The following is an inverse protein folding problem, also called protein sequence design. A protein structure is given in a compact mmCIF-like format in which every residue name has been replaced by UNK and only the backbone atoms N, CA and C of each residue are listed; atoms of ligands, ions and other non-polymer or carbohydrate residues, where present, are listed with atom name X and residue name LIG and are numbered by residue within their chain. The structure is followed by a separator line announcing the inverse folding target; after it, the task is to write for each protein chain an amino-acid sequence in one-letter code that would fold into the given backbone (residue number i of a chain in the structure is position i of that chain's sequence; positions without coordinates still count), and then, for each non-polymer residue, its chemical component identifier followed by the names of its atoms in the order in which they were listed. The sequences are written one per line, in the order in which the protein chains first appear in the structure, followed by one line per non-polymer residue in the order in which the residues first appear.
data_IF_181456975615
#
_entry.id   IF_181456975615
#
_cell.length_a   1.000
_cell.length_b   1.000
_cell.length_c   1.000
_cell.angle_alpha   90.00
_cell.angle_beta   90.00
_cell.angle_gamma   90.00
#
_symmetry.space_group_name_H-M   'P 1'
#
loop_
_entity.id
_entity.type
_entity.pdbx_description
1 polymer ?
#
# COMPACT_ATOMS: atom_id res chain seq x y z
N UNK A 1 -14.15 43.76 14.23
CA UNK A 1 -15.36 43.20 13.29
C UNK A 1 -15.24 41.65 13.01
N UNK A 2 -16.66 40.88 13.34
CA UNK A 2 -17.02 39.63 12.85
C UNK A 2 -15.94 38.50 12.76
N UNK A 3 -16.43 37.67 13.17
CA UNK A 3 -17.01 36.46 13.56
C UNK A 3 -16.79 34.89 14.35
N UNK A 4 -16.54 34.36 15.48
CA UNK A 4 -17.33 33.13 16.12
C UNK A 4 -16.68 31.84 15.01
N UNK A 5 -16.23 31.29 15.80
CA UNK A 5 -16.02 29.72 16.02
C UNK A 5 -17.50 29.14 15.78
N UNK A 6 -17.04 27.39 15.07
CA UNK A 6 -18.28 26.50 15.36
C UNK A 6 -17.73 24.89 15.17
N UNK A 7 -17.41 24.07 16.03
CA UNK A 7 -17.20 22.79 15.92
C UNK A 7 -17.98 21.95 15.25
N UNK A 8 -18.36 21.12 14.51
CA UNK A 8 -19.00 19.63 14.29
C UNK A 8 -18.32 18.85 14.23
N UNK A 9 -18.53 17.70 15.15
CA UNK A 9 -18.59 16.62 15.29
C UNK A 9 -19.18 15.03 14.58
N UNK A 10 -19.08 14.75 13.25
CA UNK A 10 -20.21 13.72 13.45
C UNK A 10 -19.76 12.24 13.47
N UNK A 11 -20.64 11.81 14.30
CA UNK A 11 -20.62 10.40 15.02
C UNK A 11 -21.17 9.71 13.58
N UNK A 12 -20.50 8.32 12.36
CA UNK A 12 -21.18 7.63 12.54
C UNK A 12 -21.22 6.44 13.03
N UNK A 13 -22.81 5.90 12.93
CA UNK A 13 -23.87 5.29 13.20
C UNK A 13 -24.19 4.39 12.00
N UNK A 14 -23.75 3.06 11.65
CA UNK A 14 -24.23 2.33 10.44
C UNK A 14 -24.68 0.82 11.13
N UNK A 15 -26.12 0.94 11.09
CA UNK A 15 -26.96 -0.12 11.60
C UNK A 15 -27.03 -1.05 10.50
N UNK A 16 -27.07 -2.12 10.38
CA UNK A 16 -27.73 -3.86 9.99
C UNK A 16 -28.86 -3.69 9.61
N UNK A 17 -29.96 -3.54 8.74
CA UNK A 17 -30.79 -4.54 8.67
C UNK A 17 -31.31 -4.89 6.48
N UNK A 18 -31.01 -5.66 6.39
CA UNK A 18 -31.73 -6.29 5.11
C UNK A 18 -33.65 -6.01 5.17
N UNK A 19 -34.00 -5.44 4.16
CA UNK A 19 -35.60 -6.27 3.87
C UNK A 19 -36.01 -5.51 2.60
N UNK A 20 -35.77 -6.44 1.50
CA UNK A 20 -36.48 -6.21 0.24
C UNK A 20 -37.94 -5.16 -0.32
N UNK A 21 -37.75 -4.61 -1.52
CA UNK A 21 -38.95 -4.61 -2.68
C UNK A 21 -38.98 -3.65 -2.93
N UNK A 22 -38.93 -3.37 -4.34
CA UNK A 22 -39.70 -2.60 -5.30
C UNK A 22 -40.06 -1.09 -5.04
N UNK A 23 -40.11 -0.23 -6.67
CA UNK A 23 -40.37 -0.85 -8.17
C UNK A 23 -39.79 0.59 -8.86
N UNK A 24 -38.82 -0.01 -10.16
CA UNK A 24 -38.90 1.06 -11.17
C UNK A 24 -37.46 0.72 -11.64
N UNK A 25 -37.48 0.56 -13.06
CA UNK A 25 -38.38 -0.07 -13.96
C UNK A 25 -37.88 -0.21 -15.19
N UNK A 26 -37.56 -1.33 -15.68
CA UNK A 26 -36.65 -1.91 -16.79
C UNK A 26 -37.50 -3.01 -17.06
N UNK A 27 -37.26 -3.17 -18.63
CA UNK A 27 -38.40 -4.07 -19.47
C UNK A 27 -37.74 -5.56 -19.59
N UNK A 28 -38.23 -6.75 -18.73
CA UNK A 28 -37.75 -8.11 -18.63
C UNK A 28 -38.75 -8.51 -19.99
N UNK A 29 -37.92 -8.50 -21.01
CA UNK A 29 -38.17 -9.27 -22.16
C UNK A 29 -37.43 -10.28 -22.31
N UNK A 30 -38.07 -12.40 -22.41
CA UNK A 30 -37.21 -12.78 -22.42
C UNK A 30 -36.81 -13.62 -21.12
N UNK A 31 -37.35 -13.30 -20.66
CA UNK A 31 -37.55 -14.37 -18.62
C UNK A 31 -39.07 -15.63 -18.92
N UNK A 32 -38.41 -16.32 -18.32
CA UNK A 32 -39.67 -17.63 -18.10
C UNK A 32 -40.23 -17.35 -17.12
N UNK A 33 -41.71 -17.83 -17.80
CA UNK A 33 -42.72 -17.21 -16.92
C UNK A 33 -43.82 -18.24 -17.18
N UNK A 34 -44.78 -18.70 -16.24
CA UNK A 34 -46.10 -19.21 -16.10
C UNK A 34 -47.40 -19.30 -16.57
N UNK A 35 -47.15 -17.95 -15.62
CA UNK A 35 -48.35 -17.06 -16.47
C UNK A 35 -48.02 -15.41 -16.38
N UNK A 36 -49.08 -14.64 -17.18
CA UNK A 36 -48.63 -13.00 -17.91
C UNK A 36 -48.53 -12.46 -16.42
N UNK A 37 -49.10 -12.55 -15.63
CA UNK A 37 -48.65 -11.42 -14.30
C UNK A 37 -47.36 -11.44 -13.52
N UNK A 38 -46.52 -12.93 -14.45
CA UNK A 38 -45.50 -13.16 -13.40
C UNK A 38 -44.47 -12.03 -14.54
N UNK A 39 -44.63 -11.74 -15.66
CA UNK A 39 -44.27 -10.39 -17.10
C UNK A 39 -44.77 -9.11 -16.58
N UNK A 40 -43.75 -8.17 -16.38
CA UNK A 40 -43.92 -6.81 -16.33
C UNK A 40 -45.12 -6.49 -16.72
N UNK A 41 -45.73 -5.03 -16.47
CA UNK A 41 -47.03 -4.17 -16.94
C UNK A 41 -46.55 -3.75 -18.52
N UNK A 42 -47.26 -4.82 -19.35
CA UNK A 42 -47.01 -4.97 -20.99
C UNK A 42 -46.70 -5.96 -21.51
N UNK A 43 -46.03 -6.60 -21.10
CA UNK A 43 -45.87 -8.21 -21.23
C UNK A 43 -46.83 -9.93 -21.04
N UNK A 44 -46.84 -10.24 -22.00
CA UNK A 44 -47.32 -11.73 -21.77
C UNK A 44 -46.97 -12.55 -22.48
N UNK A 45 -47.38 -13.35 -21.27
CA UNK A 45 -46.42 -14.80 -21.30
C UNK A 45 -46.48 -15.89 -22.36
N UNK A 46 -46.27 -16.36 -23.44
CA UNK A 46 -46.05 -17.07 -24.37
C UNK A 46 -45.28 -18.05 -24.67
N UNK A 47 -45.40 -19.03 -24.71
CA UNK A 47 -44.33 -19.96 -24.87
C UNK A 47 -43.17 -20.40 -23.51
N UNK A 48 -44.39 -19.60 -22.72
CA UNK A 48 -43.03 -20.17 -21.08
C UNK A 48 -42.34 -18.61 -21.06
N UNK A 49 -42.22 -17.87 -21.91
CA UNK A 49 -41.36 -16.39 -21.84
C UNK A 49 -42.15 -15.15 -22.25
N UNK A 50 -41.93 -14.22 -21.43
CA UNK A 50 -42.42 -12.95 -21.40
C UNK A 50 -41.84 -12.53 -22.45
N UNK A 51 -43.20 -11.96 -23.89
CA UNK A 51 -43.03 -11.40 -24.55
C UNK A 51 -44.45 -10.43 -25.17
N UNK A 52 -44.19 -9.45 -26.27
CA UNK A 52 -45.25 -8.60 -26.52
C UNK A 52 -46.15 -9.16 -27.27
N UNK A 53 -47.77 -8.93 -26.84
CA UNK A 53 -48.45 -9.82 -28.10
C UNK A 53 -49.20 -9.12 -29.36
N UNK A 54 -48.64 -9.44 -30.37
CA UNK A 54 -49.75 -9.28 -31.47
C UNK A 54 -50.10 -10.32 -32.23
N UNK A 55 -52.09 -10.46 -32.29
CA UNK A 55 -52.37 -12.25 -32.11
C UNK A 55 -52.55 -12.03 -34.31
N UNK A 56 -52.38 -13.37 -34.77
CA UNK A 56 -53.01 -14.31 -35.54
C UNK A 56 -52.24 -15.22 -35.43
N UNK A 57 -52.47 -16.72 -35.49
CA UNK A 57 -53.76 -17.58 -35.40
C UNK A 57 -53.44 -18.42 -36.81
N UNK A 58 -53.47 -19.16 -36.13
CA UNK A 58 -53.63 -20.77 -36.26
C UNK A 58 -53.25 -21.25 -37.78
N UNK A 59 -52.95 -21.92 -38.55
CA UNK A 59 -52.20 -23.57 -38.46
C UNK A 59 -51.70 -24.41 -38.97
N UNK A 60 -51.16 -25.39 -38.82
CA UNK A 60 -51.64 -27.04 -39.84
C UNK A 60 -50.75 -27.10 -41.03
N UNK A 61 -50.52 -29.00 -41.02
CA UNK A 61 -49.29 -29.57 -41.98
C UNK A 61 -50.07 -30.23 -42.93
N UNK A 62 -49.17 -30.55 -43.96
CA UNK A 62 -49.56 -32.08 -44.70
C UNK A 62 -49.49 -32.18 -45.85
N UNK A 63 -48.77 -32.48 -47.03
CA UNK A 63 -48.62 -32.62 -48.32
C UNK A 63 -49.64 -33.88 -48.97
N UNK A 64 -49.30 -33.69 -50.35
CA UNK A 64 -49.13 -34.87 -51.06
C UNK A 64 -50.56 -34.63 -52.04
N UNK A 65 -50.16 -35.14 -52.96
CA UNK A 65 -51.03 -35.73 -54.94
C UNK A 65 -52.02 -35.30 -55.03
N UNK A 66 -52.27 -35.41 -56.40
CA UNK A 66 -52.85 -36.12 -57.65
C UNK A 66 -53.76 -35.17 -58.74
N UNK A 67 -53.48 -35.33 -59.56
CA UNK A 67 -54.59 -36.05 -60.76
C UNK A 67 -54.59 -34.87 -61.87
N UNK A 68 -54.19 -34.52 -62.82
CA UNK A 68 -55.04 -34.62 -64.27
C UNK A 68 -56.24 -33.71 -64.56
N UNK A 69 -56.59 -32.25 -65.57
CA UNK A 69 -57.32 -32.78 -66.24
C UNK A 69 -58.13 -31.20 -66.87
N UNK A 70 -57.33 -30.84 -67.76
CA UNK A 70 -58.30 -29.69 -68.30
C UNK A 70 -57.70 -29.34 -69.98
N UNK A 71 -58.74 -29.64 -70.57
CA UNK A 71 -59.14 -29.97 -72.05
C UNK A 71 -58.06 -28.86 -72.82
N UNK A 72 -57.90 -28.84 -74.14
CA UNK A 72 -57.56 -27.82 -75.19
C UNK A 72 -59.11 -26.90 -76.11
N UNK A 73 -59.26 -26.34 -76.37
CA UNK A 73 -59.26 -26.17 -78.23
C UNK A 73 -58.54 -25.11 -78.21
N UNK A 74 -57.10 -25.53 -79.65
CA UNK A 74 -57.39 -25.86 -81.09
C UNK A 74 -57.18 -24.45 -81.46
N UNK A 75 -56.13 -24.02 -82.27
CA UNK A 75 -56.58 -23.26 -83.18
C UNK A 75 -54.85 -22.54 -84.22
N UNK A 76 -54.45 -23.04 -84.75
CA UNK A 76 -53.52 -22.79 -85.22
C UNK A 76 -53.24 -21.63 -86.43
N UNK A 77 -52.68 -20.77 -86.82
CA UNK A 77 -51.97 -20.09 -87.84
C UNK A 77 -50.88 -18.74 -87.82
N UNK A 78 -49.70 -18.85 -88.12
CA UNK A 78 -48.55 -18.49 -88.71
C UNK A 78 -48.22 -17.10 -88.33
N UNK A 79 -46.67 -16.94 -88.47
CA UNK A 79 -45.75 -16.11 -89.19
C UNK A 79 -45.61 -15.03 -88.10
N UNK A 80 -44.36 -15.18 -87.65
CA UNK A 80 -43.01 -13.94 -87.70
C UNK A 80 -43.37 -12.80 -86.91
N UNK A 81 -43.24 -12.68 -85.55
CA UNK A 81 -42.98 -11.16 -85.62
C UNK A 81 -41.62 -11.38 -84.41
N UNK A 82 -40.91 -10.55 -84.92
CA UNK A 82 -39.31 -9.71 -85.12
C UNK A 82 -39.56 -9.39 -83.73
N UNK A 83 -40.09 -9.54 -82.34
CA UNK A 83 -40.06 -9.11 -81.37
C UNK A 83 -40.23 -9.72 -80.05
N UNK A 84 -39.55 -9.43 -78.61
CA UNK A 84 -39.47 -9.62 -77.69
C UNK A 84 -41.17 -9.69 -76.84
N UNK A 85 -41.06 -10.93 -76.35
CA UNK A 85 -42.61 -10.85 -74.99
C UNK A 85 -43.03 -9.10 -74.50
N UNK A 86 -43.97 -9.03 -74.02
CA UNK A 86 -44.23 -7.46 -73.41
C UNK A 86 -43.35 -7.73 -71.88
N UNK A 87 -42.63 -6.81 -71.37
CA UNK A 87 -41.94 -6.75 -70.50
C UNK A 87 -39.67 -7.42 -71.03
N UNK A 88 -39.82 -7.83 -71.96
CA UNK A 88 -38.71 -8.37 -72.23
C UNK A 88 -38.31 -7.12 -73.50
N UNK A 89 -36.71 -6.92 -73.15
CA UNK A 89 -35.52 -6.19 -74.20
C UNK A 89 -35.02 -7.47 -74.83
N UNK A 90 -34.42 -7.04 -76.02
CA UNK A 90 -33.99 -7.91 -77.48
C UNK A 90 -32.58 -7.01 -76.83
N UNK A 91 -31.62 -8.62 -76.14
CA UNK A 91 -30.17 -8.21 -75.94
C UNK A 91 -29.56 -9.26 -77.16
N UNK A 92 -29.28 -8.46 -78.18
CA UNK A 92 -28.36 -9.69 -78.77
C UNK A 92 -29.67 -10.60 -80.09
N UNK A 93 -29.16 -11.89 -79.31
CA UNK A 93 -30.21 -13.25 -79.93
C UNK A 93 -31.09 -13.52 -79.03
N UNK A 94 -31.02 -12.77 -77.89
CA UNK A 94 -31.95 -13.31 -76.29
C UNK A 94 -33.00 -12.10 -76.14
N UNK A 95 -33.97 -12.42 -75.73
CA UNK A 95 -34.89 -11.57 -74.85
C UNK A 95 -34.65 -11.08 -73.31
N UNK A 96 -34.30 -10.67 -72.64
CA UNK A 96 -34.34 -10.73 -71.12
C UNK A 96 -34.79 -9.59 -70.84
N UNK A 97 -35.41 -9.68 -69.41
CA UNK A 97 -35.80 -8.96 -68.54
C UNK A 97 -34.98 -8.14 -67.93
N UNK A 98 -34.78 -6.87 -68.71
CA UNK A 98 -33.67 -5.97 -67.81
C UNK A 98 -34.05 -6.06 -66.39
N UNK A 99 -35.30 -5.65 -65.76
CA UNK A 99 -35.29 -5.60 -64.45
C UNK A 99 -35.21 -6.33 -63.53
N UNK A 100 -34.85 -7.87 -63.80
CA UNK A 100 -34.07 -8.96 -62.82
C UNK A 100 -33.57 -9.61 -63.62
N UNK A 101 -32.45 -9.67 -64.73
CA UNK A 101 -31.94 -10.35 -65.42
C UNK A 101 -30.11 -9.61 -64.66
N UNK A 102 -29.16 -10.64 -64.07
CA UNK A 102 -28.08 -9.98 -63.12
C UNK A 102 -27.00 -10.25 -64.58
N UNK A 103 -27.14 -10.37 -65.62
CA UNK A 103 -26.17 -10.18 -66.70
C UNK A 103 -26.84 -9.44 -67.53
N UNK A 104 -28.18 -8.54 -67.84
CA UNK A 104 -28.47 -7.36 -68.54
C UNK A 104 -29.10 -6.41 -67.91
N UNK A 105 -28.76 -5.83 -66.88
CA UNK A 105 -29.61 -5.27 -65.41
C UNK A 105 -29.76 -3.83 -66.15
N UNK A 106 -30.82 -3.34 -66.22
CA UNK A 106 -30.88 -1.78 -66.79
C UNK A 106 -30.62 -1.66 -67.95
N UNK A 107 -29.83 -2.20 -68.82
CA UNK A 107 -29.03 -2.41 -70.41
C UNK A 107 -28.55 -3.78 -70.48
N UNK A 108 -28.53 -4.16 -71.43
CA UNK A 108 -27.94 -5.55 -71.71
C UNK A 108 -26.71 -5.31 -72.09
N UNK A 109 -25.83 -6.12 -71.54
CA UNK A 109 -24.59 -6.58 -71.28
C UNK A 109 -24.29 -5.39 -70.30
N UNK A 110 -25.11 -5.51 -69.11
CA UNK A 110 -24.52 -4.86 -67.95
C UNK A 110 -24.68 -6.30 -66.79
N UNK A 111 -23.42 -6.88 -66.24
CA UNK A 111 -23.56 -7.48 -65.42
C UNK A 111 -23.51 -6.73 -63.68
N UNK A 112 -24.43 -7.49 -63.21
CA UNK A 112 -24.24 -6.61 -61.32
C UNK A 112 -23.52 -7.60 -60.79
N UNK A 113 -22.75 -7.11 -59.99
CA UNK A 113 -21.62 -7.86 -59.14
C UNK A 113 -22.65 -8.60 -58.05
N UNK A 114 -23.99 -8.08 -57.19
CA UNK A 114 -25.13 -8.35 -56.80
C UNK A 114 -26.28 -8.75 -57.53
N UNK A 115 -27.29 -8.72 -56.98
CA UNK A 115 -29.19 -8.90 -57.76
C UNK A 115 -29.22 -8.01 -58.61
N UNK A 116 -29.83 -7.59 -59.37
CA UNK A 116 -30.53 -6.73 -60.43
C UNK A 116 -32.53 -6.52 -60.18
N UNK A 117 -32.56 -5.72 -59.04
CA UNK A 117 -34.08 -5.82 -58.71
C UNK A 117 -34.33 -3.71 -59.10
N UNK A 118 -35.24 -4.24 -60.11
CA UNK A 118 -36.10 -3.24 -60.81
C UNK A 118 -34.90 -2.37 -61.96
N UNK A 119 -34.04 -3.31 -62.49
CA UNK A 119 -33.11 -2.70 -63.45
C UNK A 119 -32.07 -1.58 -62.80
N UNK A 120 -31.97 -2.04 -61.16
CA UNK A 120 -30.65 -1.25 -60.79
C UNK A 120 -29.75 -2.40 -60.11
N UNK A 121 -28.19 -2.63 -59.98
CA UNK A 121 -27.90 -3.32 -59.17
C UNK A 121 -27.64 -2.90 -57.67
N UNK A 122 -28.32 -3.80 -56.90
CA UNK A 122 -28.28 -3.80 -56.00
C UNK A 122 -27.15 -4.38 -55.26
N UNK A 123 -26.03 -3.73 -54.22
CA UNK A 123 -24.92 -4.49 -53.46
C UNK A 123 -25.54 -5.79 -52.82
N UNK A 124 -24.89 -6.81 -53.10
CA UNK A 124 -25.24 -8.36 -52.43
C UNK A 124 -25.23 -8.19 -51.13
N UNK A 125 -24.68 -7.46 -50.30
CA UNK A 125 -24.42 -7.55 -48.92
C UNK A 125 -24.81 -6.38 -48.00
N UNK A 126 -25.34 -6.03 -46.95
CA UNK A 126 -25.94 -4.95 -46.39
C UNK A 126 -24.83 -4.20 -46.52
N UNK A 127 -24.93 -2.84 -45.82
CA UNK A 127 -23.61 -1.78 -45.65
C UNK A 127 -22.91 -2.66 -44.39
N UNK A 128 -21.80 -2.09 -44.09
CA UNK A 128 -20.52 -2.52 -43.35
C UNK A 128 -20.79 -4.07 -42.92
N UNK A 129 -21.47 -4.77 -44.06
CA UNK A 129 -20.78 -6.60 -44.72
C UNK A 129 -20.03 -6.31 -45.47
N UNK A 130 -19.02 -7.73 -45.65
CA UNK A 130 -18.58 -8.35 -47.33
C UNK A 130 -18.94 -9.14 -47.52
N UNK A 131 -18.70 -9.83 -49.04
CA UNK A 131 -18.74 -10.86 -49.33
C UNK A 131 -17.59 -11.96 -49.06
N UNK A 132 -17.86 -12.85 -48.71
CA UNK A 132 -16.87 -13.68 -48.57
C UNK A 132 -17.15 -15.25 -49.37
N UNK A 133 -16.73 -15.37 -49.85
CA UNK A 133 -17.60 -16.74 -50.64
C UNK A 133 -18.62 -17.38 -51.13
N UNK A 134 -19.66 -16.05 -51.37
CA UNK A 134 -20.91 -16.00 -51.50
C UNK A 134 -21.86 -15.90 -50.36
N UNK A 135 -21.47 -15.53 -49.02
CA UNK A 135 -22.04 -15.03 -47.90
C UNK A 135 -21.62 -13.66 -47.14
N UNK A 136 -22.67 -12.90 -46.89
CA UNK A 136 -22.70 -11.55 -46.04
C UNK A 136 -22.38 -11.68 -45.15
N UNK A 137 -21.07 -11.38 -44.63
CA UNK A 137 -20.12 -11.28 -43.22
C UNK A 137 -19.97 -9.72 -42.66
N UNK A 138 -19.79 -9.55 -41.59
CA UNK A 138 -19.33 -8.56 -40.82
C UNK A 138 -18.18 -8.90 -39.72
N UNK A 139 -17.05 -8.46 -40.90
CA UNK A 139 -15.96 -8.28 -40.89
C UNK A 139 -15.01 -8.22 -39.17
N UNK A 140 -16.43 -7.10 -38.69
CA UNK A 140 -15.93 -6.47 -37.66
C UNK A 140 -16.36 -6.97 -36.35
N UNK A 141 -17.18 -8.54 -36.21
CA UNK A 141 -17.46 -9.08 -34.90
C UNK A 141 -17.56 -10.55 -35.54
N UNK A 142 -17.65 -11.06 -36.80
CA UNK A 142 -17.38 -12.36 -37.38
C UNK A 142 -16.33 -13.18 -36.73
N UNK A 143 -16.36 -13.96 -35.50
CA UNK A 143 -14.88 -14.90 -35.10
C UNK A 143 -14.52 -15.56 -36.51
N UNK A 144 -14.87 -16.22 -37.23
CA UNK A 144 -14.94 -16.95 -38.71
C UNK A 144 -14.09 -16.19 -39.85
N UNK A 145 -14.08 -14.48 -39.96
CA UNK A 145 -14.17 -13.95 -40.72
C UNK A 145 -13.48 -12.17 -39.80
N UNK A 146 -12.65 -12.20 -39.13
CA UNK A 146 -12.16 -11.44 -38.30
C UNK A 146 -11.08 -10.64 -39.00
N UNK A 147 -11.63 -9.12 -39.35
CA UNK A 147 -11.17 -7.94 -40.32
C UNK A 147 -10.82 -8.42 -41.78
N UNK A 148 -10.47 -9.39 -42.23
CA UNK A 148 -10.69 -9.97 -43.43
C UNK A 148 -11.63 -11.20 -43.67
N UNK A 149 -12.04 -12.29 -44.88
CA UNK A 149 -12.48 -13.43 -45.32
C UNK A 149 -11.73 -14.03 -45.42
N UNK A 150 -12.50 -15.37 -44.59
CA UNK A 150 -11.56 -16.64 -43.81
C UNK A 150 -10.74 -16.30 -42.70
N UNK A 151 -10.01 -15.10 -42.03
CA UNK A 151 -9.54 -15.28 -41.11
C UNK A 151 -10.38 -15.18 -39.61
N UNK A 152 -10.44 -16.80 -39.63
CA UNK A 152 -10.88 -17.41 -38.12
C UNK A 152 -9.72 -16.67 -36.71
N UNK A 153 -10.34 -16.31 -35.58
CA UNK A 153 -9.37 -15.87 -34.39
C UNK A 153 -9.15 -17.28 -33.80
N UNK A 154 -8.68 -17.27 -33.05
CA UNK A 154 -7.38 -18.30 -32.54
C UNK A 154 -8.67 -18.64 -31.16
N UNK A 155 -8.82 -20.06 -30.69
CA UNK A 155 -9.45 -20.26 -29.46
C UNK A 155 -8.97 -19.77 -28.31
N UNK A 156 -10.36 -18.81 -27.75
CA UNK A 156 -10.21 -18.26 -26.64
C UNK A 156 -10.06 -16.69 -26.75
N UNK A 157 -9.98 -15.96 -28.33
CA UNK A 157 -10.15 -14.98 -28.74
C UNK A 157 -11.60 -14.57 -29.21
N UNK A 158 -12.02 -12.89 -29.19
CA UNK A 158 -12.93 -12.72 -29.59
C UNK A 158 -12.85 -11.69 -31.00
N UNK A 159 -13.58 -11.72 -31.65
CA UNK A 159 -13.40 -10.78 -32.75
C UNK A 159 -13.96 -9.17 -32.47
N UNK A 160 -13.46 -8.33 -32.31
CA UNK A 160 -13.64 -7.04 -32.00
C UNK A 160 -13.25 -5.79 -32.55
N UNK A 161 -13.84 -5.10 -33.27
CA UNK A 161 -13.86 -4.18 -34.61
C UNK A 161 -12.25 -4.71 -35.48
N UNK A 162 -12.88 -5.76 -35.81
CA UNK A 162 -11.90 -6.31 -36.95
C UNK A 162 -10.52 -6.92 -36.83
N UNK A 163 -10.11 -7.26 -35.61
CA UNK A 163 -9.46 -7.71 -34.46
C UNK A 163 -9.42 -8.22 -33.66
N UNK A 164 -8.99 -9.57 -34.08
CA UNK A 164 -8.71 -11.23 -33.00
C UNK A 164 -7.90 -10.62 -31.86
N UNK A 165 -8.99 -10.42 -30.48
CA UNK A 165 -8.33 -10.03 -29.23
C UNK A 165 -8.75 -10.72 -28.17
N UNK A 166 -7.68 -11.07 -27.38
CA UNK A 166 -8.17 -12.04 -25.76
C UNK A 166 -9.44 -11.88 -25.53
N UNK A 167 -10.40 -12.96 -24.89
CA UNK A 167 -11.16 -12.95 -24.03
C UNK A 167 -10.91 -12.82 -23.28
N UNK A 168 -10.62 -11.99 -22.06
CA UNK A 168 -10.53 -11.91 -20.78
C UNK A 168 -11.57 -12.20 -19.92
N UNK A 169 -11.13 -12.65 -18.50
CA UNK A 169 -11.69 -13.45 -17.55
C UNK A 169 -12.38 -12.51 -16.73
N UNK A 170 -13.50 -13.13 -16.21
CA UNK A 170 -14.62 -12.12 -15.80
C UNK A 170 -13.75 -10.71 -14.68
N UNK A 171 -12.83 -10.97 -13.98
CA UNK A 171 -11.98 -10.51 -13.25
C UNK A 171 -10.54 -9.57 -14.05
N UNK A 172 -10.28 -9.55 -15.35
CA UNK A 172 -9.37 -9.44 -16.26
C UNK A 172 -9.64 -8.59 -17.09
N UNK A 173 -8.86 -7.89 -17.08
CA UNK A 173 -8.74 -6.22 -18.25
C UNK A 173 -7.94 -6.66 -19.49
N UNK A 174 -7.64 -5.99 -20.65
CA UNK A 174 -6.88 -5.88 -21.88
C UNK A 174 -6.06 -4.82 -21.49
N UNK A 175 -5.08 -5.58 -21.31
CA UNK A 175 -3.69 -4.29 -21.62
C UNK A 175 -3.20 -4.58 -22.28
N UNK A 176 -3.16 -4.03 -23.51
CA UNK A 176 -2.36 -4.00 -24.59
C UNK A 176 -3.30 -5.50 -25.70
N UNK A 177 -2.05 -6.30 -25.38
CA UNK A 177 -2.26 -7.92 -25.77
C UNK A 177 -2.42 -8.90 -25.04
N UNK A 178 -2.59 -8.47 -23.03
CA UNK A 178 -2.41 -9.24 -22.48
C UNK A 178 -3.89 -9.27 -21.53
N UNK A 179 -4.29 -10.10 -21.11
CA UNK A 179 -5.55 -9.98 -20.08
C UNK A 179 -5.07 -9.91 -18.46
N UNK A 180 -4.95 -8.79 -17.93
CA UNK A 180 -4.51 -8.83 -16.66
C UNK A 180 -5.37 -8.47 -15.34
N UNK A 181 -5.24 -9.01 -14.23
CA UNK A 181 -6.26 -8.93 -13.19
C UNK A 181 -5.14 -7.40 -12.27
N UNK A 182 -6.20 -6.50 -12.68
CA UNK A 182 -5.73 -4.91 -11.95
C UNK A 182 -5.44 -5.02 -10.23
N UNK A 183 -6.08 -6.36 -9.70
CA UNK A 183 -6.37 -6.14 -8.54
C UNK A 183 -4.96 -7.16 -7.49
N UNK A 184 -4.53 -7.89 -8.57
CA UNK A 184 -3.40 -8.43 -8.16
C UNK A 184 -2.31 -8.71 -8.87
N UNK A 185 -2.35 -7.83 -10.05
CA UNK A 185 -1.04 -7.88 -11.10
C UNK A 185 0.10 -6.28 -10.33
N UNK A 186 1.00 -6.53 -9.88
CA UNK A 186 1.91 -5.52 -9.65
C UNK A 186 2.82 -4.55 -10.71
N UNK A 187 2.52 -5.60 -12.05
CA UNK A 187 2.89 -4.40 -13.15
C UNK A 187 1.60 -4.05 -13.86
N UNK A 188 0.42 -4.13 -13.09
CA UNK A 188 -0.68 -3.37 -14.02
C UNK A 188 -1.69 -2.82 -12.42
N UNK A 189 -1.22 -2.24 -11.51
CA UNK A 189 -1.74 -2.24 -10.34
C UNK A 189 -2.93 -1.20 -10.04
N UNK A 190 -4.24 -1.35 -10.60
CA UNK A 190 -5.24 -0.07 -10.28
C UNK A 190 -5.30 0.46 -11.72
N UNK A 191 -4.37 -0.04 -12.40
CA UNK A 191 -4.86 0.42 -14.30
C UNK A 191 -3.76 -0.15 -14.58
N UNK A 192 -4.22 -0.43 -16.28
CA UNK A 192 -3.05 -0.87 -16.98
C UNK A 192 -2.01 0.09 -17.24
N UNK A 193 -0.49 -1.08 -17.12
CA UNK A 193 0.65 -0.50 -16.93
C UNK A 193 0.95 0.51 -15.60
N UNK A 194 0.39 0.40 -14.84
CA UNK A 194 0.68 0.80 -13.68
C UNK A 194 1.82 -0.10 -12.90
N UNK A 195 2.67 0.08 -12.77
CA UNK A 195 3.37 -0.70 -12.18
C UNK A 195 3.68 -0.12 -10.69
N UNK A 196 3.63 -1.18 -9.73
CA UNK A 196 4.74 -0.54 -8.21
C UNK A 196 5.68 -0.35 -8.01
N UNK A 197 6.23 0.82 -7.43
CA UNK A 197 7.60 1.03 -7.30
C UNK A 197 8.07 -0.34 -6.67
N UNK A 198 9.29 -0.42 -7.29
CA UNK A 198 10.14 -1.58 -6.49
C UNK A 198 11.10 -0.38 -5.01
N UNK A 199 10.64 -0.88 -4.30
CA UNK A 199 11.52 -0.53 -3.20
C UNK A 199 12.92 -0.72 -3.17
N UNK A 200 14.36 0.03 -3.12
CA UNK A 200 15.24 -0.80 -2.31
C UNK A 200 15.32 -1.90 -1.12
N UNK A 201 15.67 -2.62 -1.05
CA UNK A 201 15.73 -3.86 -0.21
C UNK A 201 14.30 -4.41 0.65
N UNK A 202 13.57 -4.04 -0.81
CA UNK A 202 11.94 -4.92 -0.47
C UNK A 202 11.54 -5.17 -1.39
N UNK A 203 10.03 -5.42 -1.55
CA UNK A 203 9.31 -6.25 -2.37
C UNK A 203 7.98 -5.63 -2.44
N UNK A 204 7.57 -5.08 -3.89
CA UNK A 204 6.15 -4.29 -4.03
C UNK A 204 5.35 -5.75 -4.31
N UNK A 205 4.13 -5.41 -3.49
CA UNK A 205 2.50 -5.97 -4.30
C UNK A 205 1.64 -5.33 -4.51
N UNK A 206 0.51 -6.47 -5.57
CA UNK A 206 -0.76 -5.30 -6.02
C UNK A 206 -1.83 -6.30 -4.94
N UNK A 207 -2.35 -5.38 -3.98
CA UNK A 207 -3.63 -6.20 -3.36
C UNK A 207 -4.63 -4.88 -3.34
N UNK A 208 -5.56 -5.05 -3.93
CA UNK A 208 -7.23 -4.96 -4.24
C UNK A 208 -7.25 -3.77 -5.01
N UNK A 209 -6.08 -4.02 -5.79
CA UNK A 209 -5.91 -2.57 -6.96
C UNK A 209 -4.56 -1.76 -6.41
N UNK A 210 -4.09 -2.27 -4.90
CA UNK A 210 -3.18 -0.72 -4.60
C UNK A 210 -1.89 -1.50 -4.35
N UNK A 211 -0.90 -0.41 -4.51
CA UNK A 211 0.47 -1.30 -4.24
C UNK A 211 0.82 -1.41 -2.77
N UNK A 212 0.95 -2.65 -2.11
CA UNK A 212 1.47 -2.53 -1.01
C UNK A 212 3.23 -3.11 -0.90
N UNK A 213 4.06 -3.04 0.00
CA UNK A 213 5.65 -2.92 0.09
C UNK A 213 5.50 -4.34 1.35
N UNK A 214 6.86 -5.08 1.32
CA UNK A 214 7.55 -5.41 2.43
C UNK A 214 8.90 -5.16 2.28
N UNK A 215 9.10 -4.81 3.33
CA UNK A 215 10.64 -4.68 3.19
C UNK A 215 11.63 -6.36 4.19
N UNK A 216 12.41 -6.63 3.13
CA UNK A 216 13.35 -7.23 3.99
C UNK A 216 13.51 -7.12 5.71
N UNK A 217 14.73 -7.69 6.07
CA UNK A 217 14.67 -7.68 7.53
C UNK A 217 15.75 -6.37 7.40
N UNK A 218 15.56 -5.50 8.94
CA UNK A 218 16.52 -3.93 8.95
C UNK A 218 16.42 -2.92 8.01
N UNK A 219 14.82 -2.86 7.38
CA UNK A 219 13.93 -1.62 6.77
C UNK A 219 12.70 -1.76 7.00
N UNK A 220 12.40 -0.67 7.00
CA UNK A 220 11.54 -0.48 7.87
C UNK A 220 10.50 0.41 6.43
N UNK A 221 9.39 0.08 6.25
CA UNK A 221 8.29 0.85 5.03
C UNK A 221 8.09 2.01 5.79
N UNK A 222 8.95 3.46 5.02
CA UNK A 222 8.46 4.62 4.69
C UNK A 222 7.88 4.95 3.25
N UNK A 223 6.40 5.37 3.31
CA UNK A 223 5.94 5.82 2.31
C UNK A 223 6.05 4.52 1.19
N UNK A 224 6.63 4.42 0.33
CA UNK A 224 6.34 3.35 -0.86
C UNK A 224 8.08 2.60 -0.86
N UNK A 225 8.97 3.47 0.11
CA UNK A 225 10.46 2.64 0.02
C UNK A 225 10.95 1.94 1.16
N UNK A 226 11.61 0.92 1.79
CA UNK A 226 12.37 0.29 2.67
C UNK A 226 13.77 0.82 3.07
N UNK A 227 13.81 1.48 3.98
CA UNK A 227 14.70 2.36 4.40
C UNK A 227 15.12 1.75 5.57
N UNK A 228 16.82 1.94 5.21
CA UNK A 228 17.48 0.65 6.16
C UNK A 228 17.47 1.34 7.69
N UNK A 229 17.26 0.25 8.38
CA UNK A 229 16.80 0.34 10.54
C UNK A 229 18.53 0.31 10.72
N UNK A 230 18.53 1.18 11.65
CA UNK A 230 20.26 1.57 12.35
C UNK A 230 20.22 2.73 12.73
N UNK A 231 21.60 3.53 12.75
CA UNK A 231 21.90 4.52 13.53
C UNK A 231 22.17 5.88 12.14
N UNK A 232 22.02 5.51 11.01
CA UNK A 232 22.04 6.71 9.83
C UNK A 232 21.58 7.56 10.06
N UNK A 233 20.16 7.72 10.62
CA UNK A 233 19.38 9.05 11.36
C UNK A 233 19.94 9.85 12.19
N UNK A 234 20.67 8.83 13.22
CA UNK A 234 21.07 9.71 14.39
C UNK A 234 22.27 10.47 13.74
N UNK A 235 23.05 9.71 12.48
CA UNK A 235 23.84 10.62 12.29
C UNK A 235 23.81 11.87 11.44
N UNK A 236 22.90 11.98 10.35
CA UNK A 236 21.96 12.83 9.78
C UNK A 236 22.19 14.13 11.13
N UNK A 237 21.59 14.14 12.12
CA UNK A 237 21.57 14.62 13.14
C UNK A 237 22.85 15.70 14.12
N UNK A 238 24.30 14.92 13.20
CA UNK A 238 25.50 15.39 13.93
C UNK A 238 25.49 15.48 15.57
N UNK A 239 25.21 14.16 15.98
CA UNK A 239 25.85 14.01 17.08
C UNK A 239 27.23 14.10 17.81
N UNK A 240 26.91 14.26 18.86
CA UNK A 240 28.48 14.75 20.05
C UNK A 240 29.15 13.89 20.14
N UNK A 241 28.43 12.50 20.20
CA UNK A 241 28.96 11.02 21.09
C UNK A 241 28.25 10.13 20.44
N UNK A 242 28.15 8.68 20.08
CA UNK A 242 27.58 7.62 19.50
C UNK A 242 28.20 6.29 20.05
N UNK A 243 27.51 5.49 20.94
CA UNK A 243 28.07 4.38 20.89
C UNK A 243 26.81 2.88 20.63
N UNK A 244 27.32 1.90 19.88
CA UNK A 244 26.50 1.10 19.48
C UNK A 244 26.08 -0.23 20.00
N UNK A 245 27.17 -0.06 21.06
CA UNK A 245 27.59 -1.51 22.22
C UNK A 245 26.99 -2.65 21.63
N UNK A 246 27.34 -2.88 19.96
CA UNK A 246 27.28 -4.10 19.43
C UNK A 246 28.72 -4.88 19.50
N UNK A 247 29.48 -4.50 19.97
CA UNK A 247 31.02 -5.36 20.17
C UNK A 247 30.75 -6.81 20.24
N UNK A 248 31.26 -7.23 19.28
CA UNK A 248 31.03 -9.52 19.52
C UNK A 248 32.11 -9.88 20.63
N UNK A 249 33.24 -8.69 20.80
CA UNK A 249 34.59 -9.30 21.97
C UNK A 249 35.27 -7.60 22.00
N UNK A 250 36.20 -7.82 23.17
CA UNK A 250 37.04 -6.85 23.12
C UNK A 250 36.48 -5.79 24.58
N UNK A 251 37.30 -4.91 24.97
CA UNK A 251 36.94 -4.37 26.49
C UNK A 251 36.95 -3.27 26.10
N UNK A 252 36.69 -2.26 24.69
CA UNK A 252 36.45 -0.96 24.62
C UNK A 252 35.37 -0.80 23.61
N UNK A 253 34.60 0.19 24.42
CA UNK A 253 33.01 0.63 23.84
C UNK A 253 33.13 1.30 22.77
N UNK A 254 32.73 1.04 21.51
CA UNK A 254 33.42 2.19 20.33
C UNK A 254 32.64 3.65 20.28
N UNK A 255 32.95 5.18 20.84
CA UNK A 255 32.30 6.07 20.28
C UNK A 255 32.19 6.26 18.95
N UNK A 256 31.65 5.94 17.76
CA UNK A 256 31.53 5.78 16.48
C UNK A 256 31.69 7.83 15.46
N UNK A 257 31.38 8.57 16.61
CA UNK A 257 31.59 9.61 16.08
C UNK A 257 32.58 10.70 16.83
N UNK A 258 32.65 10.73 18.02
CA UNK A 258 33.94 11.22 18.85
C UNK A 258 34.71 10.54 19.06
N UNK A 259 35.67 10.94 20.14
CA UNK A 259 36.71 10.14 20.42
C UNK A 259 36.34 9.73 22.14
N UNK A 260 35.18 9.80 22.39
CA UNK A 260 35.28 9.24 24.20
C UNK A 260 35.03 8.13 23.83
N UNK A 261 35.83 7.26 23.84
CA UNK A 261 35.40 5.79 23.65
C UNK A 261 35.69 5.42 25.06
N UNK A 262 34.61 4.29 25.37
CA UNK A 262 34.80 3.66 26.71
C UNK A 262 35.27 2.44 27.18
N UNK A 263 35.45 1.72 28.20
CA UNK A 263 35.86 1.09 28.80
C UNK A 263 34.76 -0.38 28.94
N UNK A 264 34.20 -1.70 28.72
CA UNK A 264 33.68 -2.33 29.00
C UNK A 264 34.54 -3.49 30.55
N UNK A 265 33.64 -3.30 31.56
CA UNK A 265 34.11 -4.16 32.32
C UNK A 265 32.81 -4.53 33.25
N UNK A 266 33.39 -5.97 32.39
CA UNK A 266 32.38 -7.30 33.47
C UNK A 266 30.86 -7.03 32.20
N UNK A 267 31.06 -6.53 31.40
CA UNK A 267 29.96 -6.14 30.27
C UNK A 267 29.99 -7.69 30.11
N UNK A 268 28.34 -8.28 29.28
CA UNK A 268 28.66 -9.48 28.21
C UNK A 268 28.20 -8.82 27.00
N UNK A 269 29.01 -8.98 25.96
CA UNK A 269 29.31 -8.63 24.71
C UNK A 269 28.23 -9.88 23.98
N UNK A 270 27.87 -9.34 22.72
CA UNK A 270 27.29 -10.32 22.05
C UNK A 270 26.04 -10.89 22.11
N UNK A 271 25.33 -9.72 22.79
CA UNK A 271 23.72 -9.90 23.19
C UNK A 271 23.26 -9.88 21.70
N UNK A 272 21.97 -10.36 21.79
CA UNK A 272 20.81 -10.33 21.08
C UNK A 272 20.28 -8.79 21.03
N UNK A 273 20.61 -7.99 20.19
CA UNK A 273 20.44 -6.76 19.85
C UNK A 273 18.54 -6.98 20.14
N UNK A 274 18.13 -5.29 19.40
CA UNK A 274 16.85 -4.59 18.83
C UNK A 274 16.23 -5.38 17.82
N UNK A 275 16.72 -5.71 16.71
CA UNK A 275 16.95 -6.49 15.52
C UNK A 275 18.18 -7.86 15.32
N UNK A 276 17.70 -8.88 16.75
CA UNK A 276 17.86 -9.54 16.46
C UNK A 276 17.37 -10.46 15.28
N UNK A 277 18.39 -10.93 14.46
CA UNK A 277 19.22 -12.05 15.18
C UNK A 277 20.57 -11.20 14.13
N UNK A 278 20.66 -10.67 13.55
CA UNK A 278 21.49 -9.43 13.16
C UNK A 278 22.25 -8.24 13.91
N UNK A 279 21.65 -8.07 14.70
CA UNK A 279 22.20 -6.68 15.75
C UNK A 279 22.40 -7.29 17.10
N UNK A 280 23.43 -6.61 17.49
CA UNK A 280 24.39 -6.81 18.64
C UNK A 280 23.93 -5.59 19.96
N UNK A 281 23.89 -5.89 20.83
CA UNK A 281 24.19 -5.75 22.41
C UNK A 281 24.52 -5.93 23.39
N UNK A 282 24.89 -4.75 24.28
CA UNK A 282 25.45 -5.21 25.80
C UNK A 282 24.93 -5.22 26.85
N UNK A 283 24.91 -6.24 26.99
CA UNK A 283 23.99 -7.19 28.46
C UNK A 283 24.96 -6.37 29.89
N UNK A 284 24.03 -6.13 30.46
CA UNK A 284 24.60 -5.45 32.06
C UNK A 284 23.85 -6.41 33.40
N UNK A 285 24.31 -6.35 34.15
CA UNK A 285 24.00 -6.78 35.69
C UNK A 285 23.84 -8.20 36.13
N UNK A 286 25.03 -9.09 35.18
CA UNK A 286 25.28 -10.27 35.26
C UNK A 286 26.40 -10.04 36.59
N UNK A 287 27.32 -9.24 37.15
CA UNK A 287 28.30 -8.56 38.21
C UNK A 287 26.94 -7.54 38.72
N UNK A 288 27.69 -6.94 40.03
CA UNK A 288 27.50 -5.80 40.70
C UNK A 288 27.79 -4.73 39.98
N UNK A 289 29.24 -4.79 39.23
CA UNK A 289 30.47 -3.99 38.57
C UNK A 289 29.69 -4.05 37.31
N UNK A 290 29.40 -4.55 36.53
CA UNK A 290 29.18 -4.71 35.51
C UNK A 290 28.75 -3.28 34.67
N UNK A 291 29.30 -2.55 34.22
CA UNK A 291 29.53 -1.15 33.50
C UNK A 291 30.49 -0.58 32.59
N UNK A 292 29.99 0.10 31.29
CA UNK A 292 30.86 1.18 30.47
C UNK A 292 31.23 1.99 31.17
N UNK A 293 32.42 2.74 31.04
CA UNK A 293 33.06 3.86 31.70
C UNK A 293 33.99 4.66 30.76
N UNK A 294 33.42 5.79 30.45
CA UNK A 294 34.21 6.87 29.31
C UNK A 294 34.27 8.21 29.85
N UNK A 295 35.19 8.79 29.27
CA UNK A 295 35.45 10.32 29.50
C UNK A 295 34.82 11.36 28.53
N UNK A 296 34.01 11.97 29.09
CA UNK A 296 33.35 13.07 28.16
C UNK A 296 33.53 13.98 28.41
N UNK A 297 33.96 14.74 27.80
CA UNK A 297 35.11 16.36 28.46
C UNK A 297 34.09 17.47 27.81
N UNK A 298 33.18 17.11 26.65
CA UNK A 298 32.43 18.38 25.96
C UNK A 298 30.80 17.65 26.12
N UNK A 299 30.11 17.29 26.83
CA UNK A 299 28.91 17.04 27.70
C UNK A 299 28.41 18.77 27.90
N UNK A 300 27.42 18.58 27.08
CA UNK A 300 26.93 19.85 26.87
C UNK A 300 25.99 20.29 28.18
N UNK A 301 26.08 21.86 28.42
CA UNK A 301 25.40 22.84 28.99
C UNK A 301 24.24 23.93 28.77
N UNK A 302 24.00 24.19 27.84
CA UNK A 302 23.35 24.84 27.34
C UNK A 302 22.18 24.44 26.43
N UNK A 303 22.35 23.16 25.66
CA UNK A 303 20.66 22.39 25.65
C UNK A 303 21.50 21.08 25.26
N UNK A 304 20.85 20.08 24.85
CA UNK A 304 20.91 18.60 25.12
C UNK A 304 19.89 17.83 24.29
N UNK A 305 20.37 16.79 23.58
CA UNK A 305 19.21 15.38 23.74
C UNK A 305 20.47 14.58 24.09
N UNK A 306 19.76 13.42 24.90
CA UNK A 306 20.59 12.61 25.32
C UNK A 306 19.43 11.07 24.63
N UNK A 307 20.01 10.25 24.27
CA UNK A 307 18.96 9.28 23.84
C UNK A 307 19.58 7.52 23.96
N UNK A 308 18.74 6.64 24.11
CA UNK A 308 19.33 5.27 24.37
C UNK A 308 18.19 4.49 23.76
N UNK A 309 18.99 2.99 23.55
CA UNK A 309 17.87 2.02 23.66
C UNK A 309 17.97 1.03 25.11
N UNK A 310 17.34 0.73 25.57
CA UNK A 310 17.48 -0.12 26.72
C UNK A 310 16.40 -1.31 26.68
N UNK A 311 16.37 -2.27 27.22
CA UNK A 311 16.29 -3.41 27.90
C UNK A 311 16.26 -4.05 29.13
N UNK A 312 15.36 -3.68 29.77
CA UNK A 312 15.24 -3.81 31.36
C UNK A 312 14.64 -5.30 31.58
N UNK A 313 15.57 -6.68 31.98
CA UNK A 313 15.59 -8.27 31.89
C UNK A 313 15.01 -8.24 33.56
N UNK A 314 15.97 -7.78 34.89
CA UNK A 314 14.98 -7.81 36.30
C UNK A 314 15.30 -6.26 36.64
N UNK A 315 14.14 -6.20 37.66
CA UNK A 315 13.97 -4.76 38.59
C UNK A 315 15.10 -4.99 39.86
N UNK A 316 15.73 -4.14 39.99
CA UNK A 316 16.39 -3.57 41.39
C UNK A 316 15.61 -2.30 41.48
N UNK A 317 16.04 -1.71 42.69
CA UNK A 317 15.63 -0.26 42.96
C UNK A 317 15.85 0.90 41.93
N UNK A 318 16.74 0.90 41.57
CA UNK A 318 16.92 2.10 40.24
C UNK A 318 17.90 1.24 39.33
N UNK A 319 17.08 0.93 38.15
CA UNK A 319 17.62 0.20 36.94
C UNK A 319 18.64 1.89 36.36
N UNK A 320 19.75 1.85 36.54
CA UNK A 320 20.69 2.84 36.01
C UNK A 320 20.99 2.69 34.54
N UNK A 321 20.79 3.85 33.64
CA UNK A 321 21.11 4.07 32.18
C UNK A 321 22.42 4.37 32.02
N UNK A 322 22.58 5.73 32.78
CA UNK A 322 23.42 6.84 32.45
C UNK A 322 23.76 7.34 33.41
N UNK A 323 24.91 7.79 33.91
CA UNK A 323 25.44 8.59 35.32
C UNK A 323 26.68 9.02 35.01
N UNK A 324 26.79 10.64 34.82
CA UNK A 324 27.64 11.17 35.15
C UNK A 324 28.36 11.41 35.99
N UNK A 325 29.77 11.50 36.52
CA UNK A 325 29.83 12.46 37.90
C UNK A 325 31.52 13.15 36.92
N UNK A 326 31.49 14.50 37.72
CA UNK A 326 32.24 15.27 36.88
C UNK A 326 33.40 15.53 38.67
N UNK A 327 34.40 15.85 38.31
CA UNK A 327 35.75 15.49 39.30
C UNK A 327 35.57 16.32 40.64
N UNK A 328 36.69 15.38 41.18
CA UNK A 328 36.33 16.02 42.72
C UNK A 328 36.56 17.44 43.45
N UNK A 329 35.89 18.33 43.45
CA UNK A 329 35.57 19.77 44.48
C UNK A 329 36.18 19.39 45.51
N UNK A 330 37.57 20.17 45.79
CA UNK A 330 38.32 19.83 47.22
C UNK A 330 37.51 20.63 47.80
N UNK A 331 35.75 20.32 48.60
CA UNK A 331 35.54 21.80 49.31
C UNK A 331 35.76 21.32 51.27
N UNK A 332 35.76 22.23 51.88
CA UNK A 332 35.37 22.06 53.23
C UNK A 332 37.09 21.29 53.73
N UNK A 333 38.05 20.67 53.09
CA UNK A 333 38.61 19.88 52.95
C UNK A 333 38.61 18.45 53.04
N UNK A 334 37.83 18.11 52.14
CA UNK A 334 37.33 16.57 51.95
C UNK A 334 37.09 17.08 50.18
N UNK A 335 37.62 15.37 49.74
CA UNK A 335 37.39 15.73 47.60
C UNK A 335 36.10 15.24 47.95
N UNK A 336 35.17 16.43 47.36
CA UNK A 336 33.95 15.80 46.99
C UNK A 336 33.43 15.99 45.76
N UNK A 337 33.74 14.53 45.10
CA UNK A 337 33.19 13.76 43.68
C UNK A 337 31.84 14.37 43.34
N UNK A 338 31.74 14.78 42.76
CA UNK A 338 30.26 16.09 42.24
C UNK A 338 29.96 14.37 41.08
N UNK A 339 29.18 13.72 42.20
CA UNK A 339 28.66 12.89 41.53
C UNK A 339 27.17 12.65 41.48
N UNK A 340 26.45 12.78 40.02
CA UNK A 340 24.98 12.98 39.64
C UNK A 340 24.30 14.30 38.35
N UNK A 341 25.73 15.02 38.22
CA UNK A 341 25.67 15.55 37.13
C UNK A 341 24.72 15.59 36.30
N UNK A 342 24.77 14.43 35.64
CA UNK A 342 23.36 13.98 35.12
C UNK A 342 22.95 12.25 35.58
N UNK A 343 21.94 11.76 35.97
CA UNK A 343 21.51 10.87 35.43
C UNK A 343 20.32 9.99 34.87
N UNK A 344 19.96 9.79 33.80
CA UNK A 344 19.18 9.06 33.47
C UNK A 344 18.60 7.73 33.88
N UNK A 345 17.40 7.34 34.12
CA UNK A 345 17.44 5.89 34.85
C UNK A 345 16.02 5.60 35.68
N UNK A 346 15.45 4.39 35.44
CA UNK A 346 14.10 3.89 35.65
C UNK A 346 14.19 3.68 37.67
N UNK A 347 13.02 4.22 37.61
CA UNK A 347 12.68 4.03 39.38
C UNK A 347 11.90 2.80 39.74
N UNK A 348 11.70 2.30 40.57
CA UNK A 348 10.88 1.27 41.09
C UNK A 348 10.66 0.83 42.59
N UNK A 349 11.41 1.90 43.37
CA UNK A 349 10.65 2.13 44.34
C UNK A 349 9.28 2.34 45.28
N UNK A 350 9.12 2.08 46.12
CA UNK A 350 7.81 2.39 46.55
C UNK A 350 7.62 3.41 47.13
N UNK A 351 8.38 4.19 47.65
CA UNK A 351 8.45 5.35 48.21
C UNK A 351 8.13 6.42 47.55
N UNK A 352 8.41 6.58 46.05
CA UNK A 352 8.17 7.79 45.46
C UNK A 352 7.57 7.27 43.97
N UNK A 353 7.38 8.13 43.11
CA UNK A 353 6.92 8.00 41.80
C UNK A 353 7.80 7.26 41.26
N UNK A 354 7.48 6.05 40.65
CA UNK A 354 7.81 5.31 39.61
C UNK A 354 8.05 5.63 38.09
N UNK A 355 8.81 5.04 37.59
CA UNK A 355 8.73 4.98 35.89
C UNK A 355 10.40 5.65 35.69
N UNK A 356 10.52 6.35 34.41
CA UNK A 356 12.34 6.83 33.62
C UNK A 356 11.37 8.13 34.60
N UNK A 357 12.80 8.40 34.77
CA UNK A 357 13.68 9.79 35.76
C UNK A 357 15.09 10.47 35.08
N UNK A 358 15.51 11.64 34.87
CA UNK A 358 16.25 12.27 34.59
C UNK A 358 16.54 13.17 35.74
N UNK A 359 18.04 13.01 35.74
CA UNK A 359 18.91 14.10 37.21
C UNK A 359 19.42 15.05 36.61
N UNK A 360 19.44 16.47 36.71
CA UNK A 360 20.37 17.14 36.39
C UNK A 360 20.87 18.31 37.36
N UNK A 361 22.28 18.47 37.05
CA UNK A 361 22.92 19.39 38.04
C UNK A 361 23.06 18.44 39.68
N UNK A 362 23.02 17.85 39.95
CA UNK A 362 23.20 16.80 40.92
C UNK A 362 21.73 16.97 41.86
N UNK A 363 20.69 17.68 41.92
CA UNK A 363 19.55 17.63 42.75
C UNK A 363 18.16 17.99 41.80
N UNK A 364 18.05 18.59 41.05
CA UNK A 364 17.36 18.63 40.02
C UNK A 364 16.47 17.37 39.26
N UNK A 365 15.69 16.88 39.82
CA UNK A 365 14.86 15.74 39.25
C UNK A 365 13.78 15.79 38.77
N UNK A 366 13.23 14.88 37.79
CA UNK A 366 12.09 14.65 37.35
C UNK A 366 11.41 13.31 36.60
N UNK A 367 10.32 13.39 36.73
CA UNK A 367 9.97 12.00 36.18
C UNK A 367 8.63 11.61 35.17
N UNK A 368 8.46 11.17 34.57
CA UNK A 368 7.53 10.68 33.38
C UNK A 368 6.40 9.90 34.25
N UNK A 369 6.22 8.95 35.69
CA UNK A 369 5.39 8.65 36.30
C UNK A 369 5.36 7.00 34.73
N UNK A 370 5.85 7.08 33.91
CA UNK A 370 5.59 6.02 33.13
C UNK A 370 7.01 4.83 33.26
N UNK A 371 5.86 3.46 32.89
CA UNK A 371 7.14 2.54 33.13
C UNK A 371 7.38 1.57 31.94
N UNK A 372 8.89 1.09 32.07
CA UNK A 372 9.81 0.64 30.88
C UNK A 372 10.27 -0.77 31.22
N UNK A 373 9.35 -1.39 32.27
CA UNK A 373 10.61 -2.42 32.76
C UNK A 373 9.63 -3.88 32.32
N UNK A 374 8.88 -4.06 31.35
CA UNK A 374 8.02 -5.00 30.67
C UNK A 374 8.90 -6.05 29.86
N UNK A 375 10.20 -5.91 30.36
CA UNK A 375 11.30 -7.00 29.17
C UNK A 375 11.37 -6.58 27.56
N UNK A 376 10.31 -5.24 27.43
CA UNK A 376 10.46 -5.19 25.84
C UNK A 376 12.21 -4.38 25.54
N UNK A 377 12.48 -4.02 24.36
CA UNK A 377 13.29 -3.09 23.89
C UNK A 377 12.65 -1.83 23.76
N UNK A 378 13.04 -0.39 24.74
CA UNK A 378 12.10 0.72 24.64
C UNK A 378 13.52 1.69 24.09
N UNK A 379 12.74 2.82 23.22
CA UNK A 379 13.94 3.75 23.35
C UNK A 379 13.09 4.96 23.85
N UNK A 380 14.90 5.07 24.82
CA UNK A 380 14.45 6.77 25.68
C UNK A 380 15.04 7.96 25.91
N UNK A 381 14.59 9.37 25.56
CA UNK A 381 14.95 10.56 25.43
C UNK A 381 14.45 11.14 25.98
N UNK A 382 15.55 12.24 26.30
CA UNK A 382 15.31 13.63 27.37
C UNK A 382 16.21 14.54 26.27
N UNK A 383 15.48 15.74 26.54
CA UNK A 383 15.65 16.68 26.41
C UNK A 383 15.98 17.91 27.07
N UNK A 384 17.10 18.91 27.40
CA UNK A 384 16.69 20.31 28.10
C UNK A 384 17.39 21.14 27.16
N UNK A 385 16.91 22.80 27.91
CA UNK A 385 17.33 23.90 27.35
C UNK A 385 17.80 24.52 28.73
N UNK A 386 18.65 25.83 28.36
CA UNK A 386 18.81 26.12 29.47
C UNK A 386 18.45 27.58 29.41
N UNK A 387 17.65 28.06 29.15
CA UNK A 387 16.56 29.47 28.70
C UNK A 387 16.19 30.42 29.61
N UNK A 388 16.90 30.10 30.95
CA UNK A 388 16.29 30.90 32.11
C UNK A 388 14.92 30.63 32.66
N UNK A 389 14.28 31.48 32.50
CA UNK A 389 12.32 31.25 32.69
C UNK A 389 12.08 29.87 31.97
N UNK A 390 12.11 29.91 30.80
CA UNK A 390 12.14 28.71 30.07
C UNK A 390 12.44 27.48 30.00
N UNK A 391 13.49 27.37 30.75
CA UNK A 391 14.83 25.85 30.34
C UNK A 391 13.55 24.85 31.16
N UNK A 392 13.14 23.36 29.93
CA UNK A 392 12.64 22.54 30.49
C UNK A 392 13.15 21.43 30.04
N UNK A 393 13.21 20.67 30.67
CA UNK A 393 13.14 18.91 30.83
C UNK A 393 12.18 18.30 30.09
N UNK A 394 12.27 17.48 28.83
CA UNK A 394 11.42 16.52 28.42
C UNK A 394 11.99 15.29 28.34
N UNK A 395 10.62 14.49 28.22
CA UNK A 395 11.09 12.61 28.08
C UNK A 395 9.77 12.53 27.08
N UNK A 396 10.73 11.72 26.41
CA UNK A 396 10.60 10.79 25.21
C UNK A 396 10.54 9.32 25.41
N UNK A 397 9.51 8.78 25.27
CA UNK A 397 9.29 6.86 25.06
C UNK A 397 9.16 6.52 23.92
N UNK A 398 9.79 5.33 23.50
CA UNK A 398 9.40 4.59 21.95
C UNK A 398 9.21 5.86 20.86
N UNK A 399 9.89 6.75 21.02
CA UNK A 399 9.79 8.44 20.04
C UNK A 399 8.07 9.42 20.26
N UNK A 400 7.43 8.89 21.33
CA UNK A 400 6.07 9.94 21.63
C UNK A 400 6.66 10.73 22.81
N UNK A 401 5.86 11.73 23.18
CA UNK A 401 5.86 12.30 24.21
C UNK A 401 5.55 11.99 25.16
N UNK A 402 6.28 11.68 26.53
CA UNK A 402 6.02 10.91 27.84
C UNK A 402 6.46 12.33 29.28
N UNK A 403 6.31 13.35 28.94
CA UNK A 403 6.68 14.12 29.64
C UNK A 403 7.35 15.50 30.17
N UNK A 404 7.25 16.41 30.78
CA UNK A 404 7.63 17.56 31.07
C UNK A 404 8.34 18.30 32.02
N UNK A 405 9.16 18.60 32.85
CA UNK A 405 9.32 19.75 33.99
C UNK A 405 8.71 20.79 33.46
N UNK A 406 8.36 21.36 34.82
CA UNK A 406 7.86 22.89 34.93
C UNK A 406 8.86 23.46 34.37
N UNK A 407 8.48 24.73 34.13
CA UNK A 407 8.94 25.72 33.35
C UNK A 407 10.00 26.33 34.28
N UNK A 408 11.64 26.74 33.75
CA UNK A 408 12.61 27.01 34.80
C UNK A 408 13.13 25.84 35.16
N UNK A 409 12.77 24.68 34.97
CA UNK A 409 13.59 23.43 35.73
C UNK A 409 15.11 23.32 35.57
N UNK A 410 16.33 23.29 36.65
CA UNK A 410 17.58 23.80 36.21
C UNK A 410 18.44 24.99 35.85
N UNK A 411 17.03 26.05 35.21
CA UNK A 411 17.36 26.74 34.84
C UNK A 411 18.76 28.00 35.37
N UNK A 412 19.87 28.54 35.01
CA UNK A 412 21.15 28.74 35.20
C UNK A 412 21.82 27.70 35.47
N UNK A 413 21.67 26.53 35.80
CA UNK A 413 22.81 25.49 36.23
C UNK A 413 23.80 24.97 35.15
N UNK A 414 24.56 24.61 35.33
CA UNK A 414 25.97 24.30 34.69
C UNK A 414 26.22 22.83 35.03
N UNK A 415 26.03 21.60 33.84
CA UNK A 415 26.35 20.35 33.72
C UNK A 415 27.73 20.61 33.60
N UNK A 416 28.55 19.87 34.14
CA UNK A 416 30.31 20.18 34.43
C UNK A 416 30.16 18.48 33.88
N UNK A 417 30.94 18.49 32.62
CA UNK A 417 31.48 17.37 31.67
C UNK A 417 32.46 16.60 32.82
N UNK A 418 32.93 15.37 32.36
CA UNK A 418 33.83 14.26 33.26
C UNK A 418 33.42 12.99 32.83
N UNK A 419 33.11 12.19 33.90
CA UNK A 419 33.40 10.52 33.53
C UNK A 419 31.70 10.20 33.27
N UNK A 420 30.96 9.35 32.25
CA UNK A 420 29.99 8.77 31.98
C UNK A 420 30.32 7.28 32.13
N UNK A 421 29.14 6.43 33.09
CA UNK A 421 29.16 5.64 32.89
C UNK A 421 27.54 4.91 32.83
N UNK A 422 27.78 4.03 32.33
CA UNK A 422 26.69 3.35 31.59
C UNK A 422 26.09 1.86 32.61
N UNK A 423 24.93 1.77 32.88
CA UNK A 423 24.14 0.67 33.59
C UNK A 423 24.58 0.27 35.24
N UNK A 424 25.42 1.77 35.75
CA UNK A 424 25.66 1.74 36.94
C UNK A 424 25.27 3.58 37.74
N UNK A 425 25.10 3.45 38.97
CA UNK A 425 25.36 4.93 39.56
C UNK A 425 26.41 5.31 40.01
N UNK A 426 27.30 6.31 39.85
CA UNK A 426 28.08 6.58 40.16
C UNK A 426 28.23 7.68 41.47
N UNK A 427 28.51 7.12 42.82
CA UNK A 427 28.26 7.97 43.75
C UNK A 427 29.70 8.52 44.21
N UNK A 428 31.05 8.02 43.52
CA UNK A 428 32.09 8.61 43.53
C UNK A 428 32.70 9.12 41.77
N UNK A 429 33.55 9.29 41.63
CA UNK A 429 34.73 9.50 40.14
C UNK A 429 34.63 7.84 39.62
N UNK A 430 34.09 7.39 38.83
CA UNK A 430 34.49 5.95 38.11
C UNK A 430 33.79 5.11 39.31
N UNK A 431 33.48 5.52 40.39
CA UNK A 431 32.83 4.30 40.88
C UNK A 431 32.16 4.74 42.51
N UNK A 432 31.66 4.12 43.67
CA UNK A 432 30.75 4.13 44.14
C UNK A 432 29.58 3.14 44.08
N UNK A 433 29.43 2.80 43.62
CA UNK A 433 28.51 1.49 42.55
C UNK A 433 28.13 0.74 44.11
N UNK A 434 26.02 1.28 43.86
CA UNK A 434 25.46 0.34 45.10
C UNK A 434 24.68 -0.99 43.63
N UNK A 435 24.47 -1.95 44.48
CA UNK A 435 23.86 -3.12 43.74
C UNK A 435 22.37 -2.78 43.23
N UNK A 436 21.88 -2.08 44.03
CA UNK A 436 20.25 -1.70 43.90
C UNK A 436 20.16 -0.64 42.85
N UNK A 437 21.27 0.47 42.49
CA UNK A 437 21.17 0.99 41.50
C UNK A 437 21.99 0.71 40.30
N UNK A 438 21.35 -0.40 39.72
CA UNK A 438 22.70 -0.99 38.17
C UNK A 438 21.22 -1.01 37.56
N UNK A 439 21.64 -1.13 36.51
CA UNK A 439 21.24 -2.01 35.04
C UNK A 439 21.26 -3.54 34.91
N UNK A 440 20.16 -4.50 34.96
CA UNK A 440 20.01 -5.87 35.36
C UNK A 440 19.24 -5.77 33.70
N UNK A 441 20.15 -6.24 32.52
CA UNK A 441 19.09 -6.05 31.39
C UNK A 441 20.31 -5.74 30.07
N UNK A 442 19.82 -4.86 29.17
CA UNK A 442 20.56 -4.91 28.14
C UNK A 442 20.56 -3.34 27.49
N UNK A 443 21.69 -2.17 27.15
CA UNK A 443 21.99 -1.36 25.91
C UNK A 443 22.55 -1.63 24.91
N UNK A 444 21.78 -1.34 23.73
CA UNK A 444 22.07 -0.94 22.44
C UNK A 444 22.40 0.10 21.99
N UNK A 445 21.89 1.31 22.06
CA UNK A 445 22.95 2.64 21.43
C UNK A 445 22.78 3.37 22.56
N UNK A 446 23.59 4.41 22.37
CA UNK A 446 23.29 5.82 23.68
C UNK A 446 23.87 7.22 22.36
N UNK A 447 23.41 7.88 22.58
CA UNK A 447 23.61 9.07 21.87
C UNK A 447 23.83 10.41 22.58
N UNK A 448 24.22 11.46 22.46
CA UNK A 448 24.95 12.78 22.96
C UNK A 448 24.62 13.69 22.19
N UNK A 449 23.58 14.86 22.09
CA UNK A 449 23.34 15.53 20.62
C UNK A 449 23.55 16.79 21.79
N UNK A 450 24.38 17.89 21.39
CA UNK A 450 25.00 19.24 21.80
C UNK A 450 23.98 20.26 21.74
N UNK A 451 22.56 20.02 21.66
CA UNK A 451 21.27 20.53 21.02
C UNK A 451 19.93 20.00 21.29
N UNK A 452 18.74 20.47 21.62
CA UNK A 452 17.28 20.01 21.68
C UNK A 452 17.31 19.56 20.11
N UNK A 453 16.89 18.25 19.90
CA UNK A 453 16.15 18.05 18.49
C UNK A 453 14.41 18.18 18.88
N UNK A 454 13.69 18.12 17.77
CA UNK A 454 12.43 18.25 17.73
C UNK A 454 11.83 17.14 18.36
N UNK A 455 10.44 16.76 18.47
CA UNK A 455 9.67 15.37 18.69
C UNK A 455 9.43 14.64 17.80
N UNK A 456 9.55 15.38 16.39
CA UNK A 456 8.93 14.94 14.85
C UNK A 456 10.54 13.97 14.79
N UNK A 457 11.36 14.61 15.29
CA UNK A 457 12.62 14.41 15.13
C UNK A 457 13.23 13.05 16.16
N UNK A 458 12.60 12.52 17.32
CA UNK A 458 13.46 12.13 18.11
C UNK A 458 11.99 11.05 18.01
N UNK A 459 10.73 11.10 17.50
CA UNK A 459 9.71 10.04 16.92
C UNK A 459 10.61 9.03 15.79
N UNK A 460 11.65 9.84 14.81
CA UNK A 460 11.62 9.05 13.38
C UNK A 460 13.13 8.24 13.81
N UNK A 461 13.89 8.93 14.88
CA UNK A 461 15.19 8.44 15.76
C UNK A 461 14.47 6.98 16.18
N UNK A 462 13.53 7.15 16.99
CA UNK A 462 12.90 5.91 17.62
C UNK A 462 12.25 4.88 16.83
N UNK A 463 11.82 5.41 15.97
CA UNK A 463 11.10 4.12 14.34
C UNK A 463 12.58 3.60 14.01
N UNK A 464 13.43 4.57 13.51
CA UNK A 464 15.05 3.45 13.29
C UNK A 464 15.46 2.72 14.11
N UNK A 465 15.42 2.89 15.12
CA UNK A 465 16.69 2.33 16.66
C UNK A 465 15.53 1.26 17.02
N UNK A 466 14.44 0.90 17.22
CA UNK A 466 12.85 0.19 17.31
C UNK A 466 12.82 -0.45 16.39
N UNK A 467 13.69 -0.37 15.18
CA UNK A 467 13.33 -1.71 14.45
C UNK A 467 13.61 -3.17 14.78
N UNK A 468 12.78 -3.72 14.31
CA UNK A 468 12.59 -5.25 14.21
C UNK A 468 11.70 -5.76 13.56
N UNK A 469 11.97 -7.29 13.26
CA UNK A 469 10.72 -8.20 12.64
C UNK A 469 9.84 -7.93 12.30
#
# INVERSE_FOLDING_TARGET
MIARSWRASATLAGVFALSTACFGGEYLAGVPCKRSDECGPKLACVDGVCGGGTGAGAATTDGGSGASDETEPDGSTAAATTGCGPGLVACDDDCVDLSVDGAHCGACGQPCAGACVGGECQPLCAPDEVECDGECVDLSGDFSHCGACGVACAPGELCLAGACLPSCGLDEKLCGDECVNLASSPSHCGACFSACAQPEHGASSCELGGCAYTCEPYHNLQVDDCVACGVDELLVDGPLHLWRLGELTGDIAYDAVGDAHGQYVEVALDQDGVSAPDDRAAGFGATVTSHVIAEVPDFPSAAFTVELVVRIDELVTQPIFLSLASGDDFEDGEFVAKANEFIFHHYSGADEIEGVRCTLARTFSWHTGERVDDGAWHHLAVTWTNEGVDSKLRFYIDGAWAGASVAGFAAGEQITPGTLVFGQEQDLLGGGFDPQQRLIGALDTVVIYDKKLTEARIAEHAASLLCGP
#
